data_IF_318698646863
#
_entry.id   IF_318698646863
#
_cell.length_a   1.000
_cell.length_b   1.000
_cell.length_c   1.000
_cell.angle_alpha   90.00
_cell.angle_beta   90.00
_cell.angle_gamma   90.00
#
_symmetry.space_group_name_H-M   'P 1'
#
loop_
_entity.id
_entity.type
_entity.pdbx_description
1 polymer ?
#
# COMPACT_ATOMS: atom_id res chain seq x y z
N UNK A 1 -4.39 22.47 -29.19
CA UNK A 1 -4.57 22.32 -28.02
C UNK A 1 -4.75 20.58 -28.23
N UNK A 2 -3.50 19.77 -27.33
CA UNK A 2 -3.21 18.33 -27.69
C UNK A 2 -4.34 18.07 -26.28
N UNK A 3 -4.84 16.78 -27.23
CA UNK A 3 -5.64 16.27 -25.90
C UNK A 3 -4.72 15.26 -25.17
N UNK A 4 -4.98 14.47 -24.34
CA UNK A 4 -4.83 13.42 -23.05
C UNK A 4 -3.42 13.06 -22.90
N UNK A 5 -2.95 14.23 -21.89
CA UNK A 5 -1.99 13.97 -21.03
C UNK A 5 -2.70 13.57 -19.81
N UNK A 6 -3.57 12.67 -19.43
CA UNK A 6 -4.34 11.94 -18.05
C UNK A 6 -3.30 11.58 -17.23
N UNK A 7 -2.12 11.57 -17.43
CA UNK A 7 -1.24 11.36 -16.53
C UNK A 7 -1.33 12.58 -15.31
N UNK A 8 -2.33 12.34 -14.61
CA UNK A 8 -3.17 12.85 -13.94
C UNK A 8 -4.00 13.01 -12.67
N UNK A 9 -3.12 14.03 -11.66
CA UNK A 9 -3.76 14.40 -10.10
C UNK A 9 -4.30 13.07 -9.54
N UNK A 10 -3.50 12.71 -7.88
CA UNK A 10 -3.68 11.47 -7.44
C UNK A 10 -5.23 12.14 -6.52
N UNK A 11 -5.79 13.12 -7.10
CA UNK A 11 -6.97 13.81 -6.27
C UNK A 11 -7.06 14.40 -4.76
N UNK A 12 -8.28 14.78 -4.44
CA UNK A 12 -8.21 15.22 -2.74
C UNK A 12 -8.50 13.80 -2.25
N UNK A 13 -7.40 14.04 -0.95
CA UNK A 13 -7.52 12.74 -0.11
C UNK A 13 -8.97 12.31 0.82
N UNK A 14 -9.44 10.81 0.65
CA UNK A 14 -10.64 10.16 1.13
C UNK A 14 -10.82 9.93 2.00
N UNK A 15 -10.45 10.44 3.06
CA UNK A 15 -10.40 10.46 4.98
C UNK A 15 -11.61 9.04 5.51
N UNK A 16 -12.40 9.31 4.62
CA UNK A 16 -13.19 7.69 5.57
C UNK A 16 -12.82 6.72 4.61
N UNK A 17 -12.24 6.97 3.89
CA UNK A 17 -10.91 5.70 3.23
C UNK A 17 -10.05 4.80 4.03
N UNK A 18 -9.13 5.61 4.71
CA UNK A 18 -7.72 6.11 5.42
C UNK A 18 -8.28 5.49 6.91
N UNK A 19 -9.56 6.40 7.52
CA UNK A 19 -10.14 5.69 8.67
C UNK A 19 -10.42 3.90 8.70
N UNK A 20 -11.15 3.70 7.64
CA UNK A 20 -11.66 2.46 7.27
C UNK A 20 -10.15 0.93 7.47
N UNK A 21 -9.15 1.80 6.30
CA UNK A 21 -8.01 1.22 6.22
C UNK A 21 -7.78 0.79 7.44
N UNK A 22 -7.26 2.14 8.44
CA UNK A 22 -7.13 1.82 10.19
C UNK A 22 -7.24 1.14 10.66
N UNK A 23 -9.08 0.70 10.24
CA UNK A 23 -9.75 0.16 11.67
C UNK A 23 -9.91 -1.11 11.07
N UNK A 24 -9.58 -1.75 9.72
CA UNK A 24 -9.30 -2.92 9.44
C UNK A 24 -7.50 -3.33 9.48
N UNK A 25 -6.68 -2.69 9.65
CA UNK A 25 -5.43 -3.21 10.26
C UNK A 25 -5.47 -4.01 11.80
N UNK A 26 -6.20 -2.64 12.34
CA UNK A 26 -6.05 -3.06 14.17
C UNK A 26 -6.76 -3.71 14.05
N UNK A 27 -8.08 -4.39 13.54
CA UNK A 27 -8.72 -5.77 13.39
C UNK A 27 -7.98 -6.94 13.08
N UNK A 28 -7.24 -6.62 12.02
CA UNK A 28 -6.39 -7.79 11.33
C UNK A 28 -5.56 -8.45 11.52
N UNK A 29 -4.15 -7.71 12.25
CA UNK A 29 -2.95 -7.48 12.35
C UNK A 29 -2.41 -7.24 13.97
N UNK A 30 -2.22 -8.10 14.75
CA UNK A 30 -1.96 -8.13 16.41
C UNK A 30 -0.38 -7.27 16.40
N UNK A 31 0.35 -6.87 15.46
CA UNK A 31 1.47 -6.40 15.24
C UNK A 31 1.25 -4.67 15.08
N UNK A 32 0.09 -4.70 15.32
CA UNK A 32 0.12 -2.84 15.11
C UNK A 32 0.29 -1.94 16.20
N UNK A 33 1.55 -1.36 16.21
CA UNK A 33 1.99 -0.72 17.70
C UNK A 33 1.18 0.59 17.44
N UNK A 34 1.27 1.53 16.70
CA UNK A 34 0.95 2.95 16.34
C UNK A 34 -0.09 3.13 15.64
N UNK A 35 -0.89 4.09 14.95
CA UNK A 35 -1.39 4.48 14.04
C UNK A 35 -1.28 6.18 13.98
N UNK A 36 -0.76 6.75 12.90
CA UNK A 36 -1.19 8.11 13.10
C UNK A 36 -1.67 8.83 11.49
N UNK A 37 -2.26 9.98 11.80
CA UNK A 37 -1.91 11.06 10.39
C UNK A 37 -0.97 12.03 10.32
N UNK A 38 -0.44 12.14 8.83
CA UNK A 38 0.31 13.14 8.55
C UNK A 38 0.16 14.76 9.24
N UNK A 39 -1.33 15.03 9.47
CA UNK A 39 -1.92 16.16 9.64
C UNK A 39 -3.07 16.21 10.43
N UNK A 40 -3.18 16.81 11.68
CA UNK A 40 -4.27 16.65 12.21
C UNK A 40 -5.97 17.03 11.82
N UNK A 41 -5.87 18.45 10.96
CA UNK A 41 -6.83 18.59 10.22
C UNK A 41 -7.36 18.31 9.00
N UNK A 42 -5.72 18.57 8.10
CA UNK A 42 -6.44 17.87 6.88
C UNK A 42 -5.19 16.92 6.26
N UNK A 43 -5.34 15.88 6.87
CA UNK A 43 -4.98 14.47 6.96
C UNK A 43 -4.52 14.06 5.35
N UNK A 44 -3.47 13.90 4.94
CA UNK A 44 -3.41 13.39 3.63
C UNK A 44 -2.55 11.79 3.19
N UNK A 45 -2.57 10.98 4.52
CA UNK A 45 -1.25 10.08 4.77
C UNK A 45 -2.01 9.43 5.85
N UNK A 46 -2.46 7.89 6.25
CA UNK A 46 -2.34 7.26 7.16
C UNK A 46 -0.83 6.69 7.71
N UNK A 47 -0.61 6.57 8.59
CA UNK A 47 0.66 6.01 9.05
C UNK A 47 0.49 4.46 9.77
N UNK A 48 0.81 3.27 9.77
CA UNK A 48 0.60 2.38 10.63
C UNK A 48 1.79 1.90 10.60
N UNK A 49 2.22 2.02 12.32
CA UNK A 49 3.41 1.19 12.34
C UNK A 49 3.30 0.00 13.21
N UNK A 50 4.28 -0.87 12.95
CA UNK A 50 4.59 -2.03 13.09
C UNK A 50 4.99 -2.69 14.13
N UNK A 51 5.18 -3.80 15.17
CA UNK A 51 6.43 -3.64 16.31
C UNK A 51 7.11 -4.95 15.53
N UNK A 52 7.08 -5.03 14.24
CA UNK A 52 7.96 -6.04 13.85
C UNK A 52 7.86 -6.14 12.33
N UNK A 53 8.99 -6.65 11.54
CA UNK A 53 8.82 -6.21 10.15
C UNK A 53 9.14 -7.52 9.46
N UNK A 54 9.50 -7.59 8.01
CA UNK A 54 9.89 -8.74 7.43
C UNK A 54 10.97 -9.27 7.31
N UNK A 55 11.08 -10.58 7.35
CA UNK A 55 12.52 -10.80 7.32
C UNK A 55 13.40 -10.70 9.03
N UNK A 56 14.66 -10.45 9.01
CA UNK A 56 15.04 -9.86 10.35
C UNK A 56 14.92 -8.50 10.76
N UNK A 57 14.21 -7.26 10.20
CA UNK A 57 13.69 -6.34 10.28
C UNK A 57 13.03 -6.08 12.12
N UNK A 58 13.55 -4.95 12.51
CA UNK A 58 12.77 -5.23 14.09
C UNK A 58 11.32 -4.27 14.05
N UNK A 59 11.19 -3.81 13.03
CA UNK A 59 9.67 -2.90 13.04
C UNK A 59 9.61 -2.73 11.28
N UNK A 60 8.54 -2.17 11.09
CA UNK A 60 8.28 -1.63 9.81
C UNK A 60 6.91 -0.35 9.83
N UNK A 61 6.60 0.15 9.03
CA UNK A 61 5.81 0.80 9.10
C UNK A 61 4.72 0.94 7.14
N UNK A 62 3.36 0.95 7.20
CA UNK A 62 2.90 1.32 6.01
C UNK A 62 2.88 2.69 5.97
N UNK A 63 2.58 3.23 4.98
CA UNK A 63 2.71 5.08 4.42
C UNK A 63 1.25 4.87 3.46
N UNK A 64 0.04 5.22 4.23
CA UNK A 64 -0.82 4.71 2.99
C UNK A 64 -1.96 6.08 2.20
N UNK A 65 -2.28 6.17 1.03
CA UNK A 65 -2.77 7.31 0.90
C UNK A 65 -4.37 6.68 -0.20
N UNK A 66 -5.21 7.45 0.03
CA UNK A 66 -6.42 6.86 -0.78
C UNK A 66 -7.50 8.03 -1.25
N UNK A 67 -7.17 8.24 -2.57
CA UNK A 67 -8.12 9.01 -3.07
C UNK A 67 -9.47 9.19 -3.24
N UNK A 68 -10.22 10.01 -3.14
CA UNK A 68 -11.89 10.45 -3.72
C UNK A 68 -12.16 9.66 -5.06
N UNK A 69 -10.69 9.62 -6.21
CA UNK A 69 -11.24 8.87 -7.23
C UNK A 69 -10.89 7.49 -7.33
N UNK A 70 -10.59 6.94 -5.91
CA UNK A 70 -9.95 5.73 -5.88
C UNK A 70 -8.73 5.62 -5.91
N UNK A 71 -7.83 6.25 -6.22
CA UNK A 71 -6.67 6.13 -6.82
C UNK A 71 -5.92 5.91 -5.16
N UNK A 72 -5.12 5.13 -5.09
CA UNK A 72 -4.12 4.16 -4.09
C UNK A 72 -2.85 4.61 -3.65
N UNK A 73 -1.75 4.44 -2.50
CA UNK A 73 -0.78 4.00 -2.40
C UNK A 73 -0.55 3.59 -1.18
N UNK A 74 -0.02 2.63 -0.99
CA UNK A 74 0.13 1.37 0.31
C UNK A 74 1.87 1.13 0.08
N UNK A 75 2.61 2.28 0.87
CA UNK A 75 4.18 2.04 0.84
C UNK A 75 4.65 1.67 2.17
N UNK A 76 5.26 0.03 1.69
CA UNK A 76 6.03 -0.11 3.16
C UNK A 76 7.33 -0.07 3.23
N UNK A 77 7.81 0.53 4.41
CA UNK A 77 9.29 0.16 4.91
C UNK A 77 9.29 -0.58 5.96
N UNK A 78 10.41 -1.24 6.11
CA UNK A 78 11.07 -1.60 7.50
C UNK A 78 12.50 -1.03 8.40
N UNK A 79 12.87 -1.44 8.86
CA UNK A 79 14.30 -1.07 9.97
C UNK A 79 15.88 -1.80 9.22
N UNK A 80 15.22 -2.32 7.98
CA UNK A 80 16.54 -2.89 6.87
C UNK A 80 16.62 -2.19 5.77
N UNK A 81 15.84 -0.90 5.86
CA UNK A 81 15.93 -0.40 4.71
C UNK A 81 15.19 -0.76 3.36
N UNK A 82 14.07 -2.59 3.51
CA UNK A 82 13.18 -3.27 2.49
C UNK A 82 11.91 -2.33 2.21
N UNK A 83 11.38 -2.04 1.09
CA UNK A 83 10.61 -1.08 0.53
C UNK A 83 9.79 -1.72 -0.37
N UNK A 84 8.42 -1.61 -0.18
CA UNK A 84 7.96 -2.26 -1.44
C UNK A 84 6.55 -1.72 -1.68
N UNK A 85 5.54 -1.33 -2.59
CA UNK A 85 4.64 -0.79 -2.63
C UNK A 85 3.29 -1.11 -3.69
N UNK A 86 2.41 -1.04 -3.20
CA UNK A 86 0.97 -1.15 -3.95
C UNK A 86 0.22 0.03 -4.51
N UNK A 87 0.38 0.25 -5.93
CA UNK A 87 -0.19 1.44 -6.07
C UNK A 87 -1.48 1.63 -7.00
N UNK A 88 -2.39 2.65 -7.21
CA UNK A 88 -3.38 2.54 -7.88
C UNK A 88 -3.16 3.93 -8.78
N UNK A 89 -2.76 4.65 -9.61
CA UNK A 89 -3.00 5.77 -10.11
C UNK A 89 -2.16 5.66 -11.91
N UNK A 90 -3.25 6.74 -12.68
CA UNK A 90 -3.07 7.09 -13.88
C UNK A 90 -0.90 7.49 -13.77
N UNK A 91 -0.53 6.89 -14.73
CA UNK A 91 0.67 6.73 -15.58
C UNK A 91 1.15 6.68 -17.02
N UNK A 92 2.31 6.88 -17.33
CA UNK A 92 2.17 6.20 -18.99
C UNK A 92 3.64 5.34 -19.08
N UNK A 93 3.88 4.68 -18.25
CA UNK A 93 5.10 3.91 -18.00
C UNK A 93 5.06 2.59 -17.13
N UNK A 94 3.65 2.02 -16.52
CA UNK A 94 3.38 1.14 -15.39
C UNK A 94 1.98 0.94 -15.62
N UNK A 95 1.53 0.02 -15.60
CA UNK A 95 -0.28 -0.36 -15.35
C UNK A 95 -1.04 0.82 -14.25
N UNK A 96 -1.83 0.60 -14.68
CA UNK A 96 -3.06 1.86 -13.36
C UNK A 96 -2.92 0.68 -12.26
N UNK A 97 -2.73 -0.41 -12.08
CA UNK A 97 -2.69 -1.22 -10.75
C UNK A 97 -1.06 -1.82 -10.83
N UNK A 98 -0.76 -1.17 -10.20
CA UNK A 98 0.63 -1.75 -10.14
C UNK A 98 1.62 -2.04 -8.79
N UNK A 99 2.46 -2.64 -8.73
CA UNK A 99 3.40 -3.08 -7.53
C UNK A 99 4.85 -2.77 -7.91
N UNK A 100 5.66 -1.96 -6.87
CA UNK A 100 6.65 -1.53 -7.55
C UNK A 100 7.54 -3.01 -5.70
N UNK A 101 7.95 -3.54 -6.57
CA UNK A 101 8.79 -4.44 -6.07
C UNK A 101 10.26 -4.08 -4.76
N UNK A 102 10.06 -5.06 -3.40
CA UNK A 102 11.40 -4.86 -2.97
C UNK A 102 12.64 -5.17 -3.79
N UNK A 103 14.32 -4.74 -2.60
CA UNK A 103 14.10 -3.53 -1.53
C UNK A 103 13.66 -2.55 -2.11
N UNK A 104 14.14 -1.62 -2.96
CA UNK A 104 13.70 -0.48 -3.33
C UNK A 104 12.53 0.13 -3.50
N UNK A 105 11.19 -0.59 -3.92
CA UNK A 105 10.61 -0.09 -4.58
C UNK A 105 10.72 1.14 -6.20
N UNK A 106 11.54 0.45 -6.43
CA UNK A 106 12.34 1.80 -7.88
C UNK A 106 10.73 1.34 -8.78
N UNK A 107 10.76 2.85 -9.17
CA UNK A 107 9.59 3.36 -10.17
C UNK A 107 10.12 2.07 -11.51
N UNK A 108 10.88 2.16 -11.80
CA UNK A 108 10.90 1.37 -13.11
C UNK A 108 10.92 0.21 -13.34
N UNK A 109 11.34 -0.60 -12.28
CA UNK A 109 10.44 -2.24 -11.70
C UNK A 109 9.04 -2.45 -11.68
N UNK A 110 8.39 -1.56 -11.87
CA UNK A 110 7.21 -1.73 -11.68
C UNK A 110 6.45 -2.42 -12.26
N UNK A 111 5.75 -3.28 -11.98
CA UNK A 111 5.16 -4.71 -12.54
C UNK A 111 3.58 -4.62 -12.37
N UNK A 112 2.75 -5.31 -12.95
CA UNK A 112 1.32 -5.83 -12.63
C UNK A 112 0.75 -5.86 -11.41
N UNK A 113 0.04 -5.32 -10.31
CA UNK A 113 -0.43 -6.00 -9.21
C UNK A 113 -1.34 -7.32 -9.50
N UNK A 114 -1.04 -7.97 -8.75
CA UNK A 114 -2.02 -9.51 -7.94
C UNK A 114 -3.46 -8.84 -7.71
N UNK A 115 -3.19 -7.80 -7.49
CA UNK A 115 -4.73 -7.14 -6.43
C UNK A 115 -6.12 -6.51 -7.75
N UNK A 116 -6.87 -7.53 -8.64
CA UNK A 116 -7.57 -6.57 -8.99
C UNK A 116 -8.93 -5.97 -8.93
N UNK A 117 -9.39 -6.20 -7.78
CA UNK A 117 -10.13 -5.53 -6.45
C UNK A 117 -9.84 -3.91 -6.20
N UNK A 118 -11.17 -3.12 -6.17
CA UNK A 118 -11.08 -1.61 -6.10
C UNK A 118 -11.67 -0.64 -5.03
N UNK A 119 -12.67 -1.46 -4.39
CA UNK A 119 -12.96 -1.51 -3.04
C UNK A 119 -12.40 -1.06 -2.04
N UNK A 120 -12.25 0.07 -0.98
CA UNK A 120 -11.24 -0.10 0.22
C UNK A 120 -10.69 -1.34 0.87
N UNK A 121 -12.04 -1.74 1.36
CA UNK A 121 -12.00 -2.93 2.37
C UNK A 121 -11.80 -4.52 1.81
N UNK A 122 -11.71 -4.47 0.39
CA UNK A 122 -11.18 -5.77 -0.54
C UNK A 122 -9.54 -5.26 -0.60
N UNK A 123 -8.86 -4.29 -1.29
CA UNK A 123 -7.79 -3.90 -1.31
C UNK A 123 -7.29 -4.05 -0.44
N UNK A 124 -7.60 -3.29 0.85
CA UNK A 124 -6.83 -3.36 2.35
C UNK A 124 -6.50 -4.64 2.85
N UNK A 125 -7.66 -6.27 2.67
CA UNK A 125 -7.32 -7.25 3.04
C UNK A 125 -6.59 -7.86 2.22
N UNK A 126 -6.81 -7.10 0.89
CA UNK A 126 -5.97 -8.25 0.17
C UNK A 126 -3.96 -7.71 0.14
N UNK A 127 -3.96 -6.34 0.67
CA UNK A 127 -2.27 -6.18 0.66
C UNK A 127 -2.17 -6.46 2.21
N UNK A 128 -3.15 -6.66 3.09
CA UNK A 128 -2.26 -7.36 4.32
C UNK A 128 -1.77 -8.89 4.13
N UNK A 129 -2.79 -9.74 3.58
CA UNK A 129 -2.80 -11.09 3.48
C UNK A 129 -1.51 -11.29 2.74
N UNK A 130 -1.26 -10.32 1.09
CA UNK A 130 -0.05 -10.33 0.81
C UNK A 130 1.51 -10.50 1.44
N UNK A 131 1.15 -9.14 2.82
CA UNK A 131 2.24 -8.67 4.15
C UNK A 131 2.44 -9.86 4.37
N UNK A 132 1.31 -10.54 5.18
CA UNK A 132 0.85 -11.75 6.30
C UNK A 132 1.97 -13.01 5.79
N UNK A 133 1.68 -13.06 4.63
CA UNK A 133 1.98 -14.43 3.79
C UNK A 133 3.82 -14.11 3.89
N UNK A 134 4.36 -13.19 3.09
CA UNK A 134 5.43 -12.62 3.15
C UNK A 134 6.14 -12.96 4.58
N UNK A 135 5.73 -12.47 6.22
CA UNK A 135 5.79 -12.22 7.06
C UNK A 135 6.05 -13.81 7.54
N UNK A 136 5.32 -14.62 7.16
CA UNK A 136 4.83 -15.99 8.29
C UNK A 136 5.68 -16.76 6.92
N UNK A 137 5.88 -16.61 5.89
CA UNK A 137 6.91 -17.43 5.03
C UNK A 137 8.27 -17.09 5.17
N UNK A 138 8.63 -15.74 5.51
CA UNK A 138 9.96 -15.29 5.46
C UNK A 138 10.46 -15.24 3.87
N UNK A 139 9.71 -14.65 2.98
CA UNK A 139 9.54 -14.78 1.22
C UNK A 139 9.11 -13.46 1.11
N UNK A 140 9.99 -12.60 0.17
CA UNK A 140 9.29 -11.21 -0.43
C UNK A 140 8.86 -11.29 -1.62
N UNK A 141 9.41 -12.88 -2.24
CA UNK A 141 8.72 -12.84 -3.71
C UNK A 141 7.13 -13.02 -3.09
N UNK A 142 7.15 -13.47 -2.05
CA UNK A 142 5.44 -13.15 -2.10
C UNK A 142 4.32 -12.56 -2.23
N UNK A 143 4.86 -11.24 -1.86
CA UNK A 143 4.21 -9.91 -1.91
C UNK A 143 3.22 -9.74 -3.31
N UNK A 144 3.22 -9.95 -3.77
CA UNK A 144 2.76 -9.59 -5.49
C UNK A 144 2.25 -11.61 -6.33
N UNK A 145 2.02 -12.14 -5.48
CA UNK A 145 2.14 -13.67 -5.89
C UNK A 145 0.73 -14.19 -6.19
N UNK A 146 -0.41 -14.01 -5.30
CA UNK A 146 -1.71 -14.51 -5.50
C UNK A 146 -2.61 -14.05 -6.79
N UNK A 147 -3.15 -15.39 -6.65
CA UNK A 147 -3.85 -14.47 -7.94
C UNK A 147 -5.44 -14.58 -7.40
N UNK A 148 -6.26 -13.17 -7.39
CA UNK A 148 -7.27 -12.66 -6.47
C UNK A 148 -7.29 -13.08 -5.13
N UNK A 149 -6.95 -12.06 -4.27
CA UNK A 149 -6.33 -12.58 -2.70
C UNK A 149 -7.69 -11.52 -2.46
N UNK A 150 -8.49 -11.67 -1.54
CA UNK A 150 -9.97 -11.30 -0.71
C UNK A 150 -10.23 -9.87 -0.49
#
# INVERSE_FOLDING_TARGET
MNGNDRAGEFGPIYLPALQRIRDLWLELEPLVDETAYDDVVAPTELQISLSDGLGDAENARLDIQWSELGLYSFHYVDSNDVNWRFDRHPNTHSPEIHFHPPPEAATMDAEPSCIDVTEVSLVTRAVHAMWRTAYEDDALDRLNSASNPP
#
